data_IF_592638934650
#
_entry.id   IF_592638934650
#
_cell.length_a   1.000
_cell.length_b   1.000
_cell.length_c   1.000
_cell.angle_alpha   90.00
_cell.angle_beta   90.00
_cell.angle_gamma   90.00
#
_symmetry.space_group_name_H-M   'P 1'
#
loop_
_entity.id
_entity.type
_entity.pdbx_description
1 polymer ?
#
# COMPACT_ATOMS: atom_id res chain seq x y z
N UNK A 1 -10.27 18.87 -16.20
CA UNK A 1 -9.29 18.27 -15.23
C UNK A 1 -8.55 17.54 -16.68
N UNK A 2 -7.47 17.76 -17.37
CA UNK A 2 -6.79 17.06 -18.30
C UNK A 2 -6.06 15.87 -17.77
N UNK A 3 -6.65 14.95 -17.83
CA UNK A 3 -5.80 13.69 -17.45
C UNK A 3 -4.96 13.29 -18.31
N UNK A 4 -4.22 12.69 -17.88
CA UNK A 4 -2.30 12.42 -19.01
C UNK A 4 -2.82 11.19 -19.69
N UNK A 5 -3.06 11.28 -20.74
CA UNK A 5 -2.78 10.02 -22.09
C UNK A 5 -2.07 8.76 -21.37
N UNK A 6 -3.20 8.32 -21.10
CA UNK A 6 -2.69 6.35 -20.74
C UNK A 6 -3.29 6.49 -19.05
N UNK A 7 -3.99 7.51 -18.57
CA UNK A 7 -4.93 7.64 -16.87
C UNK A 7 -5.39 6.30 -17.41
N UNK A 8 -6.57 6.28 -18.27
CA UNK A 8 -6.91 5.42 -18.29
C UNK A 8 -6.93 3.93 -18.35
N UNK A 9 -5.99 3.69 -18.23
CA UNK A 9 -5.06 2.05 -18.11
C UNK A 9 -4.46 2.18 -16.38
N UNK A 10 -5.94 3.00 -15.81
CA UNK A 10 -5.24 3.15 -14.29
C UNK A 10 -5.63 1.46 -13.95
N UNK A 11 -4.14 0.91 -13.54
CA UNK A 11 -4.03 -0.26 -12.64
C UNK A 11 -5.39 -0.54 -11.68
N UNK A 12 -5.99 -1.79 -11.82
CA UNK A 12 -7.24 -2.34 -11.13
C UNK A 12 -9.02 -1.70 -11.55
N UNK A 13 -8.61 -0.51 -13.05
CA UNK A 13 -9.68 -0.54 -13.93
C UNK A 13 -9.73 -1.79 -14.97
N UNK A 14 -10.42 -2.29 -15.06
CA UNK A 14 -10.54 -3.10 -16.09
C UNK A 14 -11.29 -2.67 -17.55
N UNK A 15 -10.61 -2.39 -18.44
CA UNK A 15 -11.90 -1.70 -19.73
C UNK A 15 -13.20 -2.10 -19.83
N UNK A 16 -13.54 -3.22 -18.99
CA UNK A 16 -15.12 -3.42 -18.64
C UNK A 16 -15.50 -2.06 -17.74
N UNK A 17 -15.02 -1.72 -16.43
CA UNK A 17 -15.48 -0.87 -15.62
C UNK A 17 -15.20 0.75 -16.63
N UNK A 18 -14.43 0.76 -17.10
CA UNK A 18 -14.15 2.17 -18.50
C UNK A 18 -15.68 2.26 -20.03
N UNK A 19 -15.59 0.97 -20.10
CA UNK A 19 -16.50 0.75 -21.03
C UNK A 19 -17.63 0.47 -20.20
N UNK A 20 -18.23 0.38 -19.77
CA UNK A 20 -19.82 0.97 -18.89
C UNK A 20 -19.90 2.12 -18.42
N UNK A 21 -18.72 2.65 -17.48
CA UNK A 21 -18.75 4.25 -17.76
C UNK A 21 -18.98 5.09 -18.61
N UNK A 22 -18.41 4.42 -19.87
CA UNK A 22 -18.58 5.26 -21.02
C UNK A 22 -20.00 5.23 -21.51
N UNK A 23 -20.29 3.82 -21.67
CA UNK A 23 -21.34 3.21 -22.17
C UNK A 23 -22.90 4.08 -21.92
N UNK A 24 -22.59 4.08 -20.25
CA UNK A 24 -23.38 4.73 -19.30
C UNK A 24 -23.68 6.25 -20.19
N UNK A 25 -23.13 6.83 -20.73
CA UNK A 25 -22.63 7.98 -20.74
C UNK A 25 -22.56 9.18 -19.92
N UNK A 26 -22.14 8.41 -18.79
CA UNK A 26 -21.73 9.40 -17.28
C UNK A 26 -20.30 9.19 -16.82
N UNK A 27 -19.73 10.09 -16.14
CA UNK A 27 -18.54 10.34 -15.05
C UNK A 27 -18.76 10.30 -14.05
N UNK A 28 -17.84 10.22 -12.97
CA UNK A 28 -18.01 10.22 -11.47
C UNK A 28 -18.02 11.53 -11.37
N UNK A 29 -18.04 12.73 -12.35
CA UNK A 29 -18.39 14.56 -12.04
C UNK A 29 -19.73 14.43 -12.71
N UNK A 30 -21.06 13.35 -13.60
CA UNK A 30 -21.92 13.75 -14.01
C UNK A 30 -21.94 13.78 -15.20
N UNK A 31 -20.98 14.22 -15.85
CA UNK A 31 -20.70 14.30 -17.32
C UNK A 31 -21.00 13.27 -18.29
N UNK A 32 -20.97 12.96 -19.65
CA UNK A 32 -20.75 12.82 -20.52
C UNK A 32 -19.02 12.50 -21.03
N UNK A 33 -18.81 11.45 -21.75
CA UNK A 33 -17.17 11.41 -22.41
C UNK A 33 -17.16 12.64 -23.07
N UNK A 34 -18.54 12.73 -23.85
CA UNK A 34 -18.18 13.94 -24.88
C UNK A 34 -18.47 15.83 -24.40
N UNK A 35 -18.69 15.01 -22.92
CA UNK A 35 -18.84 16.81 -22.27
C UNK A 35 -17.43 16.64 -21.63
N UNK A 36 -16.52 15.49 -21.43
CA UNK A 36 -15.43 16.13 -20.55
C UNK A 36 -14.21 15.97 -21.76
N UNK A 37 -14.28 15.54 -22.74
CA UNK A 37 -13.42 15.99 -23.90
C UNK A 37 -14.22 17.38 -24.97
N UNK A 38 -15.31 17.66 -24.63
CA UNK A 38 -15.34 18.98 -25.12
C UNK A 38 -14.98 20.25 -24.37
N UNK A 39 -14.66 20.06 -23.01
CA UNK A 39 -14.59 20.66 -21.71
C UNK A 39 -12.82 20.14 -21.31
N UNK A 40 -12.38 19.70 -22.77
CA UNK A 40 -10.89 19.32 -22.68
C UNK A 40 -9.84 21.03 -22.07
N UNK A 41 -9.78 21.15 -21.08
CA UNK A 41 -9.61 22.62 -20.72
C UNK A 41 -8.42 22.82 -21.38
N UNK A 42 -8.33 24.26 -21.56
CA UNK A 42 -7.43 25.18 -21.71
C UNK A 42 -7.73 26.10 -20.40
N UNK A 43 -9.05 26.06 -19.79
CA UNK A 43 -9.57 26.84 -18.88
C UNK A 43 -8.67 26.15 -17.08
N UNK A 44 -7.26 26.52 -16.70
CA UNK A 44 -7.57 26.14 -15.44
C UNK A 44 -8.59 26.18 -14.26
N UNK A 45 -8.48 25.00 -13.92
CA UNK A 45 -9.40 24.10 -13.01
C UNK A 45 -9.72 25.58 -11.78
N UNK A 46 -10.33 26.19 -11.66
CA UNK A 46 -9.99 26.66 -10.40
C UNK A 46 -10.70 26.29 -9.09
N UNK A 47 -9.68 25.73 -8.43
CA UNK A 47 -10.08 24.86 -7.03
C UNK A 47 -10.40 25.66 -5.94
N UNK A 48 -11.59 25.92 -5.22
CA UNK A 48 -11.99 26.58 -4.17
C UNK A 48 -10.99 26.61 -3.27
N UNK A 49 -10.50 27.99 -3.19
CA UNK A 49 -9.74 27.99 -1.41
C UNK A 49 -10.22 27.11 -0.39
N UNK A 50 -11.15 26.99 0.17
CA UNK A 50 -11.77 26.29 0.97
C UNK A 50 -11.19 25.00 0.96
N UNK A 51 -10.74 24.23 -0.49
CA UNK A 51 -10.12 23.08 -0.47
C UNK A 51 -8.84 23.07 -0.53
N UNK A 52 -8.40 24.34 -1.07
CA UNK A 52 -6.90 24.58 -0.82
C UNK A 52 -6.28 24.72 0.17
N UNK A 53 -7.24 25.26 1.23
CA UNK A 53 -6.78 25.53 2.52
C UNK A 53 -7.49 24.46 3.79
N UNK A 54 -7.94 23.69 3.22
CA UNK A 54 -8.36 22.57 4.30
C UNK A 54 -7.40 21.78 4.77
N UNK A 55 -7.24 22.35 5.77
CA UNK A 55 -5.86 21.02 6.62
C UNK A 55 -6.56 20.18 7.67
N UNK A 56 -6.86 19.22 6.76
CA UNK A 56 -7.62 17.97 7.43
C UNK A 56 -6.33 17.01 8.40
N UNK A 57 -6.27 16.81 9.19
CA UNK A 57 -5.46 16.43 10.44
C UNK A 57 -5.17 15.17 9.86
N UNK A 58 -3.98 14.54 10.10
CA UNK A 58 -4.11 12.92 9.80
C UNK A 58 -3.11 12.45 11.04
N UNK A 59 -4.75 11.69 11.52
CA UNK A 59 -4.73 11.12 12.57
C UNK A 59 -4.66 9.71 12.65
N UNK A 60 -3.29 9.41 13.57
CA UNK A 60 -2.66 8.04 13.59
C UNK A 60 -2.90 7.17 14.70
N UNK A 61 -3.80 6.14 14.88
CA UNK A 61 -4.38 4.91 15.78
C UNK A 61 -3.25 4.03 15.95
N UNK A 62 -2.71 3.59 17.26
CA UNK A 62 -2.03 2.91 17.28
C UNK A 62 -3.00 1.20 18.17
N UNK A 63 -2.44 0.36 17.58
CA UNK A 63 -3.27 -0.91 18.01
C UNK A 63 -2.20 -2.09 18.44
N UNK A 64 -1.71 -2.31 19.72
CA UNK A 64 -0.59 -3.19 19.66
C UNK A 64 -1.19 -4.62 19.73
N UNK A 65 -0.93 -5.68 18.49
CA UNK A 65 -1.94 -6.49 18.23
C UNK A 65 -0.81 -7.55 18.16
N UNK A 66 0.59 -7.79 19.09
CA UNK A 66 1.55 -8.43 19.55
C UNK A 66 2.70 -7.52 20.14
N UNK A 67 3.33 -8.27 20.71
CA UNK A 67 5.09 -7.72 21.53
C UNK A 67 6.17 -7.19 20.04
N UNK A 68 6.04 -5.91 20.07
CA UNK A 68 6.36 -5.18 19.31
C UNK A 68 5.69 -5.14 17.61
N UNK A 69 4.27 -5.58 17.31
CA UNK A 69 3.88 -5.42 16.19
C UNK A 69 2.44 -4.42 16.13
N UNK A 70 2.52 -3.47 15.44
CA UNK A 70 1.37 -2.44 15.80
C UNK A 70 1.04 -2.49 14.58
N UNK A 71 -0.55 -2.35 14.68
CA UNK A 71 -1.66 -1.74 13.66
C UNK A 71 -1.58 0.01 13.89
N UNK A 72 -1.32 0.16 12.70
CA UNK A 72 -1.02 1.85 12.80
C UNK A 72 -2.75 2.34 11.80
N UNK A 73 -3.63 2.65 11.98
CA UNK A 73 -4.96 3.26 11.46
C UNK A 73 -5.29 4.50 11.58
N UNK A 74 -6.09 4.54 12.05
CA UNK A 74 -7.04 6.30 11.78
C UNK A 74 -6.99 6.82 10.09
N UNK A 75 -7.39 5.76 9.18
CA UNK A 75 -8.26 6.41 7.79
C UNK A 75 -8.44 4.99 7.56
N UNK A 76 -8.69 4.92 6.39
CA UNK A 76 -9.38 3.83 5.57
C UNK A 76 -8.48 2.98 5.15
N UNK A 77 -7.04 2.97 5.27
CA UNK A 77 -6.21 2.01 4.76
C UNK A 77 -4.95 2.19 6.43
N UNK A 78 -4.29 0.94 7.06
CA UNK A 78 -3.73 0.85 7.67
C UNK A 78 -2.39 0.78 7.34
N UNK A 79 -1.01 1.01 8.28
CA UNK A 79 0.03 0.32 7.89
C UNK A 79 0.02 -0.56 9.46
N UNK A 80 1.03 -1.54 9.02
CA UNK A 80 1.88 -2.54 10.22
C UNK A 80 2.85 -2.42 10.31
N UNK A 81 3.62 -1.89 11.46
CA UNK A 81 4.92 -1.65 12.07
C UNK A 81 5.46 -2.77 12.99
N UNK A 82 6.39 -3.74 12.33
CA UNK A 82 6.82 -4.80 13.25
C UNK A 82 8.30 -4.44 13.36
N UNK A 83 8.64 -4.47 14.79
CA UNK A 83 9.83 -4.24 15.60
C UNK A 83 10.79 -5.76 15.16
N UNK A 84 11.90 -5.75 14.36
CA UNK A 84 13.31 -6.44 14.57
C UNK A 84 14.12 -6.36 15.85
N UNK A 85 14.92 -6.74 15.76
CA UNK A 85 16.16 -6.30 17.05
C UNK A 85 17.23 -5.37 16.84
N UNK A 86 17.30 -4.91 15.07
CA UNK A 86 18.30 -3.81 14.94
C UNK A 86 17.21 -2.98 14.03
N UNK A 87 16.70 -3.22 13.42
CA UNK A 87 15.18 -2.45 12.39
C UNK A 87 14.14 -2.25 13.00
N UNK A 88 12.73 -1.55 12.10
CA UNK A 88 11.57 -1.86 11.67
C UNK A 88 11.21 -2.01 10.36
N UNK A 89 10.35 -3.10 10.43
CA UNK A 89 9.80 -3.25 9.01
C UNK A 89 8.51 -2.77 8.51
N UNK A 90 7.91 -2.02 7.57
CA UNK A 90 6.58 -1.50 7.87
C UNK A 90 5.69 -2.13 6.72
N UNK A 91 4.89 -2.32 6.40
CA UNK A 91 3.74 -3.39 5.59
C UNK A 91 2.92 -2.00 5.27
N UNK A 92 2.80 -1.91 4.13
CA UNK A 92 2.13 -0.90 3.61
C UNK A 92 2.36 0.67 3.70
N UNK A 93 2.75 1.46 2.25
CA UNK A 93 2.16 3.07 2.52
C UNK A 93 1.41 3.71 1.71
N UNK A 94 -0.09 3.78 2.28
CA UNK A 94 -1.26 4.15 1.69
C UNK A 94 -1.68 5.05 1.33
N UNK A 95 -2.18 5.91 0.82
CA UNK A 95 -2.84 7.06 0.39
C UNK A 95 -2.18 8.05 -0.23
N UNK A 96 -1.13 8.89 0.91
CA UNK A 96 -0.25 9.80 0.44
C UNK A 96 1.08 10.41 1.48
N UNK A 97 1.81 10.96 1.25
CA UNK A 97 3.02 10.82 1.89
C UNK A 97 2.53 11.77 2.85
N UNK A 98 1.69 12.40 3.40
CA UNK A 98 1.27 13.02 4.48
C UNK A 98 0.90 11.96 5.58
N UNK A 99 0.18 10.50 5.44
CA UNK A 99 -0.14 9.70 5.85
C UNK A 99 1.01 9.14 6.34
N UNK A 100 2.16 8.93 5.42
CA UNK A 100 3.28 7.77 5.76
C UNK A 100 4.37 8.84 6.55
N UNK A 101 4.54 10.15 6.72
CA UNK A 101 4.81 10.97 7.39
C UNK A 101 4.37 10.55 8.68
N UNK A 102 2.90 10.92 9.31
CA UNK A 102 2.15 10.64 10.26
C UNK A 102 2.40 9.22 11.21
N UNK A 103 2.58 8.31 9.93
CA UNK A 103 2.81 6.58 10.31
C UNK A 103 4.38 6.91 11.03
N UNK A 104 5.47 7.10 10.25
CA UNK A 104 6.76 7.56 10.55
C UNK A 104 7.02 7.99 11.67
N UNK A 105 6.47 9.23 12.32
CA UNK A 105 6.49 9.83 13.37
C UNK A 105 6.26 8.98 14.58
N UNK A 106 5.12 8.28 14.17
CA UNK A 106 4.28 7.37 15.27
C UNK A 106 5.05 5.97 15.49
N UNK A 107 5.67 5.87 14.66
CA UNK A 107 6.90 5.04 14.42
C UNK A 107 7.74 5.20 15.50
N UNK A 108 8.59 6.45 15.29
CA UNK A 108 9.69 6.57 16.11
C UNK A 108 9.25 6.68 17.50
N UNK A 109 8.16 7.63 17.60
CA UNK A 109 7.65 7.31 18.79
C UNK A 109 7.83 6.22 19.90
N UNK A 110 7.30 4.88 19.36
CA UNK A 110 7.11 4.01 19.76
C UNK A 110 8.49 3.47 19.68
N UNK A 111 9.37 3.29 18.76
CA UNK A 111 10.53 2.53 18.67
C UNK A 111 11.58 3.65 18.35
N UNK A 112 12.24 4.71 19.25
CA UNK A 112 13.00 5.81 18.62
C UNK A 112 14.69 5.10 18.13
N UNK A 113 14.93 4.48 18.64
CA UNK A 113 15.95 4.06 18.51
C UNK A 113 16.51 2.95 17.41
N UNK A 114 15.56 2.42 16.20
CA UNK A 114 16.01 1.88 15.44
C UNK A 114 14.92 2.58 13.77
N UNK A 115 15.68 2.27 12.94
CA UNK A 115 15.55 2.55 11.76
C UNK A 115 14.56 1.65 10.98
N UNK A 116 13.61 2.94 10.39
CA UNK A 116 12.80 1.97 9.34
C UNK A 116 13.71 1.33 8.11
N UNK A 117 13.91 0.07 8.08
CA UNK A 117 14.84 -0.68 7.02
C UNK A 117 14.23 -1.24 5.61
N UNK A 118 13.12 -1.54 6.17
CA UNK A 118 12.17 -2.39 4.97
C UNK A 118 10.69 -1.98 5.01
N UNK A 119 9.96 -1.61 3.67
CA UNK A 119 9.06 -1.42 3.51
C UNK A 119 8.50 -2.31 2.41
N UNK A 120 7.85 -3.61 3.00
CA UNK A 120 6.67 -4.39 1.90
C UNK A 120 5.33 -3.51 1.52
N UNK A 121 5.53 -3.35 0.10
CA UNK A 121 3.90 -3.52 -0.35
C UNK A 121 3.65 -4.34 -1.12
N UNK A 122 2.29 -4.50 -0.60
CA UNK A 122 1.49 -6.02 -0.61
C UNK A 122 1.33 -5.87 -2.35
N UNK A 123 0.88 -4.98 -2.93
CA UNK A 123 0.83 -4.21 -4.18
C UNK A 123 0.26 -3.25 -4.99
N UNK A 124 0.06 -3.05 -6.38
CA UNK A 124 0.58 -2.06 -7.02
C UNK A 124 -1.02 -0.98 -7.70
N UNK A 125 -1.95 -1.18 -6.73
CA UNK A 125 -3.02 -0.19 -6.64
C UNK A 125 -2.81 1.28 -6.01
N UNK A 126 -3.59 1.91 -7.10
CA UNK A 126 -3.16 3.65 -6.33
C UNK A 126 -3.03 3.87 -4.71
N UNK A 127 -4.03 3.38 -4.23
CA UNK A 127 -4.29 3.66 -3.03
C UNK A 127 -3.21 2.74 -1.42
N UNK A 128 -2.48 2.04 -2.46
CA UNK A 128 -1.69 1.20 -1.86
C UNK A 128 -0.09 1.56 -1.71
N UNK A 129 0.22 2.90 -2.66
CA UNK A 129 1.37 3.08 -2.88
C UNK A 129 1.71 4.16 -2.86
N UNK A 130 0.81 5.58 -2.66
CA UNK A 130 0.58 6.55 -2.41
C UNK A 130 2.09 7.12 -1.34
N UNK A 131 2.60 7.08 -0.58
CA UNK A 131 3.64 7.13 0.52
C UNK A 131 4.63 6.97 0.00
N UNK A 132 4.88 5.68 -1.05
CA UNK A 132 6.36 4.47 -1.41
C UNK A 132 7.53 5.76 -1.59
N UNK A 133 7.27 6.55 -1.95
CA UNK A 133 8.79 7.60 -2.24
C UNK A 133 8.71 8.69 -0.50
N UNK A 134 8.08 8.57 -0.39
CA UNK A 134 8.24 8.86 1.38
C UNK A 134 9.19 7.90 1.84
N UNK A 135 8.58 6.66 2.11
CA UNK A 135 10.03 5.84 2.87
C UNK A 135 11.06 5.06 1.56
N UNK A 136 11.00 5.89 1.04
CA UNK A 136 12.36 5.63 -0.24
C UNK A 136 13.61 6.98 0.04
N UNK A 137 12.27 8.31 0.66
CA UNK A 137 13.48 9.13 1.59
C UNK A 137 13.68 8.55 2.63
N UNK A 138 13.31 8.17 3.73
CA UNK A 138 14.00 8.04 4.67
C UNK A 138 15.07 6.76 4.51
N UNK A 139 15.33 6.33 3.49
CA UNK A 139 16.02 5.33 2.94
C UNK A 139 15.56 3.99 3.16
N UNK A 140 14.81 3.42 3.60
CA UNK A 140 14.02 1.80 3.61
C UNK A 140 14.20 1.27 2.02
N UNK A 141 14.70 0.10 2.09
CA UNK A 141 14.54 -0.89 1.29
C UNK A 141 12.70 -1.39 0.93
N UNK A 142 12.26 -0.90 -0.44
CA UNK A 142 11.30 -1.16 -0.74
C UNK A 142 11.16 -2.52 -1.75
N UNK A 143 9.85 -3.28 -0.80
CA UNK A 143 9.86 -4.55 -1.40
C UNK A 143 8.77 -5.02 -2.22
N UNK A 144 8.44 -5.22 -3.41
CA UNK A 144 7.49 -5.60 -4.14
C UNK A 144 7.52 -7.01 -4.55
N UNK A 145 6.52 -7.41 -5.50
CA UNK A 145 6.53 -8.04 -6.11
C UNK A 145 7.20 -7.94 -7.93
N UNK A 146 7.89 -8.95 -8.27
CA UNK A 146 8.87 -8.55 -9.30
C UNK A 146 7.91 -8.76 -10.57
N UNK A 147 6.75 -9.01 -10.37
CA UNK A 147 5.85 -8.98 -11.88
C UNK A 147 5.56 -7.50 -12.31
N UNK A 148 5.70 -6.74 -11.13
CA UNK A 148 5.10 -5.18 -11.29
C UNK A 148 6.87 -4.43 -11.46
N UNK A 149 7.61 -5.04 -11.53
CA UNK A 149 8.91 -4.47 -11.54
C UNK A 149 8.82 -3.47 -12.57
N UNK A 150 8.39 -3.03 -13.21
CA UNK A 150 8.56 -2.01 -14.70
C UNK A 150 7.70 -0.90 -13.87
N UNK A 151 6.52 -0.97 -13.51
CA UNK A 151 5.96 -0.13 -13.07
C UNK A 151 6.10 0.22 -12.27
N UNK A 152 7.16 0.14 -10.94
CA UNK A 152 7.13 0.28 -9.66
C UNK A 152 8.91 1.38 -10.13
N UNK A 153 9.67 0.56 -11.15
CA UNK A 153 10.77 1.38 -11.21
C UNK A 153 10.83 2.49 -12.24
N UNK A 154 9.72 2.19 -12.99
CA UNK A 154 9.47 3.76 -13.80
C UNK A 154 8.56 4.71 -13.75
N UNK A 155 6.96 4.43 -12.91
CA UNK A 155 6.53 5.21 -12.39
C UNK A 155 6.08 5.65 -11.00
N UNK A 156 6.62 4.72 -10.34
CA UNK A 156 6.74 4.92 -9.16
C UNK A 156 7.46 5.28 -8.15
N UNK A 157 9.06 4.52 -8.08
CA UNK A 157 9.88 5.27 -7.41
C UNK A 157 11.18 5.66 -8.18
N UNK A 158 10.96 6.39 -9.58
CA UNK A 158 11.57 7.42 -9.97
C UNK A 158 12.11 8.77 -9.46
N UNK A 159 13.49 8.85 -9.28
CA UNK A 159 13.65 10.76 -9.18
C UNK A 159 12.98 11.52 -9.97
N UNK A 160 12.25 11.55 -10.66
CA UNK A 160 11.30 12.72 -11.64
C UNK A 160 10.48 13.46 -10.82
N UNK A 161 10.49 15.01 -10.96
CA UNK A 161 9.51 16.06 -10.11
C UNK A 161 8.07 15.59 -9.89
N UNK A 162 7.80 15.69 -8.75
CA UNK A 162 5.97 15.86 -8.83
C UNK A 162 5.37 17.38 -8.89
N UNK A 163 5.00 17.55 -9.83
CA UNK A 163 4.97 19.16 -10.27
C UNK A 163 3.52 19.60 -9.74
N UNK A 164 2.55 19.01 -9.30
CA UNK A 164 1.30 19.17 -8.78
C UNK A 164 1.57 19.48 -7.53
N UNK A 165 1.76 18.56 -6.93
CA UNK A 165 2.40 18.75 -5.28
C UNK A 165 3.59 17.59 -5.25
N UNK A 166 4.89 18.66 -5.24
CA UNK A 166 6.27 18.04 -5.07
C UNK A 166 6.35 17.35 -3.41
N UNK A 167 6.98 15.91 -3.31
CA UNK A 167 6.91 15.55 -2.58
C UNK A 167 8.67 15.62 -1.65
N UNK A 168 8.39 14.97 -0.39
CA UNK A 168 9.83 15.10 0.36
C UNK A 168 11.06 14.74 -0.59
N UNK A 169 10.99 13.98 -1.57
CA UNK A 169 12.02 12.92 -2.30
C UNK A 169 12.59 13.86 -3.44
N UNK A 170 11.22 14.14 -4.00
CA UNK A 170 11.67 15.57 -4.68
C UNK A 170 12.13 16.83 -4.40
N UNK A 171 11.63 17.74 -3.08
CA UNK A 171 11.97 18.45 -3.07
C UNK A 171 13.37 18.42 -1.92
N UNK A 172 14.05 17.41 -1.38
CA UNK A 172 15.11 17.17 -0.74
C UNK A 172 15.30 15.88 -0.76
N UNK A 173 16.08 15.45 -1.85
CA UNK A 173 16.30 13.86 -2.15
C UNK A 173 17.66 13.95 -0.89
N UNK A 174 17.33 12.74 -0.61
CA UNK A 174 18.97 12.17 -0.03
C UNK A 174 20.39 12.09 -0.57
N UNK A 175 21.07 12.71 0.24
CA UNK A 175 22.73 12.80 -0.48
C UNK A 175 23.15 10.89 -0.96
N UNK A 176 22.53 10.39 -0.45
CA UNK A 176 22.75 8.55 -0.44
C UNK A 176 22.16 8.17 -1.24
N UNK A 177 21.06 8.82 -1.81
CA UNK A 177 20.46 8.50 -3.00
C UNK A 177 21.34 8.49 -4.34
N UNK A 178 22.21 9.37 -4.55
CA UNK A 178 22.66 9.59 -5.72
C UNK A 178 23.27 8.50 -5.83
N UNK A 179 23.57 6.90 -5.21
CA UNK A 179 23.84 5.58 -5.60
C UNK A 179 22.70 5.02 -6.05
N UNK A 180 21.75 5.51 -5.90
CA UNK A 180 20.36 4.45 -6.33
C UNK A 180 19.66 4.58 -4.61
N UNK A 181 18.58 4.17 -4.82
CA UNK A 181 17.34 3.70 -3.80
C UNK A 181 17.97 1.98 -3.91
N UNK A 182 17.34 1.59 -2.60
CA UNK A 182 17.14 0.18 -2.26
C UNK A 182 16.13 -0.25 -2.66
N UNK A 183 15.92 -1.42 -3.47
CA UNK A 183 14.52 -2.01 -3.93
C UNK A 183 14.93 -4.06 -4.41
N UNK A 184 14.05 -4.21 -3.77
CA UNK A 184 14.21 -6.01 -3.63
C UNK A 184 12.35 -6.29 -4.08
N UNK A 185 12.75 -7.28 -4.75
CA UNK A 185 11.56 -8.09 -5.83
C UNK A 185 11.53 -9.29 -5.09
N UNK A 186 10.07 -9.66 -4.81
CA UNK A 186 9.83 -11.39 -4.01
C UNK A 186 9.49 -12.01 -5.61
N UNK A 187 9.84 -13.21 -5.67
CA UNK A 187 9.12 -13.93 -7.00
C UNK A 187 7.97 -14.99 -6.16
N UNK A 188 8.07 -15.87 -5.25
CA UNK A 188 7.25 -16.66 -4.72
C UNK A 188 7.34 -16.65 -3.30
N UNK A 189 8.52 -16.20 -2.84
CA UNK A 189 8.96 -16.17 -1.41
C UNK A 189 10.19 -14.99 -0.79
N UNK A 190 10.13 -14.47 0.20
CA UNK A 190 11.40 -13.58 0.14
C UNK A 190 11.12 -13.42 2.50
N UNK A 191 12.09 -13.95 2.85
CA UNK A 191 12.34 -13.82 4.62
C UNK A 191 13.36 -12.83 5.17
N UNK A 192 12.22 -12.32 6.22
CA UNK A 192 13.44 -11.06 6.95
C UNK A 192 13.88 -11.93 8.14
N UNK A 193 14.62 -11.39 8.83
CA UNK A 193 14.82 -12.27 10.03
C UNK A 193 15.99 -11.48 11.01
N UNK A 194 15.21 -10.94 12.29
CA UNK A 194 16.59 -10.11 13.29
C UNK A 194 15.81 -10.72 14.61
N UNK A 195 16.90 -11.16 15.29
CA UNK A 195 16.93 -11.79 16.60
C UNK A 195 16.31 -13.29 16.25
N UNK A 196 14.86 -13.21 17.34
CA UNK A 196 14.65 -14.60 17.15
C UNK A 196 13.09 -14.33 16.17
N UNK A 197 12.79 -12.44 15.46
CA UNK A 197 11.42 -12.92 14.99
C UNK A 197 11.80 -12.86 13.52
N UNK A 198 11.03 -14.03 12.85
CA UNK A 198 11.33 -13.92 11.52
C UNK A 198 10.20 -12.95 10.82
N UNK A 199 10.12 -13.10 9.35
CA UNK A 199 9.09 -12.38 8.45
C UNK A 199 8.94 -13.80 7.53
N UNK A 200 7.62 -13.71 6.75
CA UNK A 200 7.72 -14.58 5.42
C UNK A 200 6.60 -13.84 4.64
N UNK A 201 7.47 -13.38 4.13
CA UNK A 201 6.66 -12.68 2.59
C UNK A 201 6.37 -13.09 1.19
N UNK A 202 4.99 -13.65 1.14
CA UNK A 202 4.77 -14.66 -0.05
C UNK A 202 3.64 -14.49 -0.97
N UNK A 203 4.02 -14.64 -2.22
CA UNK A 203 3.39 -14.36 -3.32
C UNK A 203 1.90 -14.90 -3.40
N UNK A 204 0.60 -14.56 -3.21
CA UNK A 204 -0.69 -14.69 -3.22
C UNK A 204 -1.00 -15.18 -4.96
N UNK A 205 -1.06 -16.19 -5.16
CA UNK A 205 -1.79 -16.64 -6.62
C UNK A 205 -2.45 -18.00 -6.71
N UNK A 206 -3.69 -18.25 -7.87
CA UNK A 206 -4.11 -17.04 -8.85
C UNK A 206 -4.72 -16.50 -8.05
N UNK A 207 -5.00 -15.30 -8.30
CA UNK A 207 -5.68 -13.96 -7.32
C UNK A 207 -6.28 -13.06 -8.67
N UNK A 208 -7.74 -13.32 -8.89
CA UNK A 208 -8.07 -12.38 -9.71
C UNK A 208 -8.64 -10.69 -9.27
N UNK A 209 -7.94 -10.10 -7.80
CA UNK A 209 -7.99 -9.19 -7.72
C UNK A 209 -6.45 -8.29 -8.30
N UNK A 210 -5.71 -8.82 -8.44
CA UNK A 210 -4.53 -8.42 -8.93
C UNK A 210 -3.27 -9.24 -9.23
N UNK A 211 -2.32 -9.42 -10.22
CA UNK A 211 -0.94 -9.88 -10.17
C UNK A 211 -0.14 -9.09 -9.48
N UNK A 212 0.70 -10.08 -8.66
CA UNK A 212 1.64 -9.92 -7.74
C UNK A 212 1.39 -9.53 -6.47
N UNK A 213 0.13 -9.68 -5.88
CA UNK A 213 -0.08 -9.50 -4.43
C UNK A 213 1.10 -10.40 -3.52
N UNK A 214 1.06 -9.45 -2.44
CA UNK A 214 1.96 -9.94 -1.61
C UNK A 214 1.38 -10.26 -0.15
N UNK A 215 1.76 -11.16 0.83
CA UNK A 215 1.00 -11.25 2.16
C UNK A 215 2.24 -11.54 2.93
N UNK A 216 2.25 -10.90 4.13
CA UNK A 216 3.38 -10.92 5.06
C UNK A 216 3.13 -12.01 6.61
N UNK A 217 3.72 -12.90 7.08
CA UNK A 217 3.31 -13.61 8.15
C UNK A 217 4.35 -13.64 8.89
N UNK A 218 4.03 -13.39 10.51
CA UNK A 218 4.77 -13.71 11.53
C UNK A 218 4.79 -15.57 11.98
N UNK A 219 5.65 -15.92 12.16
CA UNK A 219 5.53 -17.44 12.61
C UNK A 219 5.04 -17.34 13.86
N UNK A 220 5.87 -17.06 14.63
CA UNK A 220 5.85 -16.83 16.31
C UNK A 220 4.65 -16.58 16.47
N UNK A 221 4.37 -15.31 16.45
CA UNK A 221 2.96 -14.84 16.71
C UNK A 221 1.91 -15.34 15.95
N UNK A 222 1.85 -15.36 14.82
CA UNK A 222 0.93 -16.72 14.07
C UNK A 222 -0.16 -15.48 13.22
N UNK A 223 0.90 -14.41 13.00
CA UNK A 223 -0.38 -13.25 12.62
C UNK A 223 0.24 -13.34 11.02
N UNK A 224 -0.79 -13.40 10.03
CA UNK A 224 -1.29 -13.14 8.76
C UNK A 224 -0.97 -11.52 8.24
N UNK A 225 -0.48 -10.50 7.45
CA UNK A 225 -0.37 -9.56 7.29
C UNK A 225 -1.45 -9.06 6.05
N UNK A 226 -2.66 -8.91 5.45
CA UNK A 226 -2.78 -9.00 3.94
C UNK A 226 -3.60 -7.59 4.07
N UNK A 227 -3.41 -7.38 2.29
CA UNK A 227 -4.35 -6.44 1.95
C UNK A 227 -5.42 -6.56 1.04
N UNK A 228 -6.16 -6.45 0.71
CA UNK A 228 -8.25 -6.76 -0.28
C UNK A 228 -8.38 -7.93 -0.47
N UNK A 229 -8.05 -8.71 0.59
CA UNK A 229 -8.35 -10.13 0.75
C UNK A 229 -8.96 -10.95 1.78
N UNK A 230 -9.65 -9.82 2.44
CA UNK A 230 -10.58 -10.23 3.79
C UNK A 230 -12.03 -11.32 3.18
N UNK A 231 -11.92 -11.39 2.21
CA UNK A 231 -13.02 -12.56 1.66
C UNK A 231 -12.72 -13.18 0.45
N UNK A 232 -11.37 -13.51 0.69
CA UNK A 232 -10.43 -14.28 -0.89
C UNK A 232 -11.05 -15.82 -0.01
N UNK A 233 -11.62 -16.65 -0.92
CA UNK A 233 -11.18 -18.50 -0.88
C UNK A 233 -9.84 -18.49 -1.33
N UNK A 234 -8.95 -17.66 -2.14
CA UNK A 234 -7.25 -17.56 -2.45
C UNK A 234 -6.63 -17.62 -1.28
N UNK A 235 -6.37 -17.05 -0.38
CA UNK A 235 -5.93 -16.34 1.34
C UNK A 235 -5.93 -17.75 1.89
N UNK A 236 -7.39 -18.28 1.88
CA UNK A 236 -7.78 -19.04 2.64
C UNK A 236 -7.09 -20.71 1.35
N UNK A 237 -6.81 -21.15 0.58
CA UNK A 237 -5.98 -21.79 0.00
C UNK A 237 -4.63 -21.57 -0.64
N UNK A 238 -3.97 -20.38 -0.50
CA UNK A 238 -2.58 -19.86 -0.04
C UNK A 238 -2.31 -20.66 1.14
N UNK A 239 -2.24 -20.21 2.89
CA UNK A 239 -2.31 -20.55 3.67
C UNK A 239 -2.42 -21.61 3.82
N UNK A 240 -3.16 -22.70 2.99
CA UNK A 240 -2.91 -24.17 3.43
C UNK A 240 -2.42 -24.52 2.67
N UNK A 241 -1.62 -24.17 1.50
CA UNK A 241 -0.29 -24.78 0.68
C UNK A 241 0.89 -24.73 1.36
N UNK A 242 0.72 -23.38 2.08
CA UNK A 242 2.21 -23.17 2.81
C UNK A 242 2.23 -23.55 3.69
N UNK A 243 0.96 -24.15 4.70
CA UNK A 243 0.91 -24.84 6.20
C UNK A 243 1.10 -23.85 7.13
N UNK A 244 0.61 -22.76 6.85
CA UNK A 244 0.74 -21.58 7.98
C UNK A 244 0.12 -21.71 9.03
N UNK A 245 0.56 -21.73 10.04
CA UNK A 245 0.07 -21.68 11.22
C UNK A 245 -0.79 -20.75 11.73
N UNK A 246 -1.51 -19.97 11.26
CA UNK A 246 -2.46 -18.46 10.93
C UNK A 246 -3.34 -18.49 12.08
N UNK A 247 -3.05 -17.80 13.47
CA UNK A 247 -4.00 -17.20 14.28
C UNK A 247 -5.04 -16.25 14.08
N UNK A 248 -3.84 -15.09 13.45
CA UNK A 248 -5.04 -13.51 13.31
C UNK A 248 -4.51 -13.28 12.29
N UNK A 249 -5.28 -12.61 11.66
CA UNK A 249 -5.30 -11.90 10.28
C UNK A 249 -5.19 -10.68 10.42
N UNK A 250 -4.46 -9.33 10.26
CA UNK A 250 -3.95 -8.27 10.46
C UNK A 250 -4.26 -7.18 9.49
N UNK A 251 -5.78 -7.29 8.35
CA UNK A 251 -5.78 -6.23 7.64
C UNK A 251 -5.40 -4.97 7.31
N UNK A 252 -4.77 -4.72 6.15
CA UNK A 252 -4.62 -3.12 5.90
C UNK A 252 -6.43 -2.54 5.74
N UNK A 253 -7.22 -2.87 5.60
CA UNK A 253 -8.54 -2.35 5.47
C UNK A 253 -9.46 -2.96 7.12
N UNK A 254 -9.64 -2.35 8.02
CA UNK A 254 -10.32 -2.84 8.92
C UNK A 254 -9.57 -3.21 10.40
N UNK A 255 -9.99 -3.96 11.31
CA UNK A 255 -9.56 -3.90 12.59
C UNK A 255 -9.07 -5.55 12.19
N UNK A 256 -8.26 -6.33 13.18
CA UNK A 256 -7.98 -7.49 13.41
C UNK A 256 -8.93 -8.48 13.58
N UNK A 257 -8.99 -9.56 12.75
CA UNK A 257 -9.83 -10.80 12.86
C UNK A 257 -9.55 -12.16 13.30
N UNK A 258 -9.81 -13.09 14.47
CA UNK A 258 -9.54 -14.05 14.27
C UNK A 258 -9.45 -15.04 12.86
N UNK A 259 -8.52 -15.96 12.83
CA UNK A 259 -8.52 -16.66 11.38
C UNK A 259 -9.81 -17.39 11.43
N UNK A 260 -10.11 -18.40 12.54
CA UNK A 260 -11.72 -19.02 12.83
C UNK A 260 -12.55 -18.05 12.23
N UNK A 261 -12.63 -17.19 12.62
CA UNK A 261 -14.19 -16.28 12.06
C UNK A 261 -13.74 -16.08 10.70
N UNK A 262 -12.52 -15.53 9.92
CA UNK A 262 -12.41 -15.53 8.86
C UNK A 262 -13.31 -16.81 7.80
N UNK A 263 -12.70 -17.66 8.41
CA UNK A 263 -13.03 -19.23 7.98
C UNK A 263 -14.27 -19.59 7.90
N UNK A 264 -14.90 -19.07 9.25
CA UNK A 264 -16.21 -19.82 9.46
C UNK A 264 -17.17 -18.49 8.58
N UNK A 265 -16.73 -17.35 7.82
CA UNK A 265 -17.09 -16.22 7.22
C UNK A 265 -17.36 -16.68 5.69
N UNK A 266 -16.12 -17.19 5.48
CA UNK A 266 -16.25 -17.93 3.69
C UNK A 266 -16.76 -18.72 3.77
N UNK A 267 -17.51 -20.15 4.62
CA UNK A 267 -18.17 -21.29 4.64
C UNK A 267 -19.86 -20.77 4.90
N UNK A 268 -19.62 -20.08 5.47
CA UNK A 268 -21.47 -19.12 5.58
C UNK A 268 -21.88 -18.63 4.25
N UNK A 269 -21.31 -18.58 3.28
CA UNK A 269 -21.30 -17.59 1.89
C UNK A 269 -21.85 -15.96 2.65
N UNK A 270 -21.19 -15.32 3.41
CA UNK A 270 -21.41 -14.37 3.61
C UNK A 270 -20.55 -13.05 3.46
#
# INVERSE_FOLDING_TARGET
IRFPAGWHHHQGWDDNYQAQSVNAGHNAFGGTLADIRANDCDDPVTVPDVVLRADFPVEVTTLEVADGVWLLGGSSHNSVAIEFDDYITVVEAPLDERRSLAVIDEIVRLVPDKPIRFLINTHQHHDHIGGLRTYMHVGATIVTHWKNYEFYTRDVLNYAPRTLAPDMLALWPPTELAEGYQYETVRENYWLSGGERSMHVSYVHPLPHVEGMLVAYLPNEKILIEADLSDSRTLLGHVQRLGLDVETIVPIHGLPVAWSDFVEQLDSGR
#
